data_IF_534979888929
#
_entry.id   IF_534979888929
#
_cell.length_a   1.000
_cell.length_b   1.000
_cell.length_c   1.000
_cell.angle_alpha   90.00
_cell.angle_beta   90.00
_cell.angle_gamma   90.00
#
_symmetry.space_group_name_H-M   'P 1'
#
loop_
_entity.id
_entity.type
_entity.pdbx_description
1 polymer ?
#
# COMPACT_ATOMS: atom_id res chain seq x y z
N UNK A 1 4.80 37.28 -18.20
CA UNK A 1 5.33 35.43 -18.58
C UNK A 1 4.55 34.89 -17.29
N UNK A 2 3.20 34.72 -16.76
CA UNK A 2 2.62 33.33 -17.27
C UNK A 2 3.26 32.26 -16.94
N UNK A 3 3.36 31.61 -15.85
CA UNK A 3 1.47 30.85 -15.83
C UNK A 3 0.96 30.06 -14.64
N UNK A 4 -0.32 30.71 -14.20
CA UNK A 4 -1.27 30.05 -13.58
C UNK A 4 -1.52 28.71 -13.33
N UNK A 5 -1.36 27.61 -12.38
CA UNK A 5 -1.81 26.53 -12.26
C UNK A 5 -2.85 26.38 -11.50
N UNK A 6 -4.24 26.57 -11.60
CA UNK A 6 -5.04 26.25 -10.19
C UNK A 6 -5.39 24.94 -10.17
N UNK A 7 -5.22 23.66 -9.62
CA UNK A 7 -5.30 22.51 -9.28
C UNK A 7 -5.87 21.99 -7.66
N UNK A 8 -6.83 22.48 -7.56
CA UNK A 8 -8.09 21.74 -6.71
C UNK A 8 -7.89 20.07 -6.18
N UNK A 9 -7.51 20.00 -4.76
CA UNK A 9 -7.32 18.78 -4.06
C UNK A 9 -6.53 18.19 -4.15
N UNK A 10 -4.73 19.10 -3.24
CA UNK A 10 -3.83 18.36 -2.16
C UNK A 10 -4.41 18.23 -0.94
N UNK A 11 -4.67 17.45 -0.87
CA UNK A 11 -4.87 16.44 0.52
C UNK A 11 -3.32 16.84 0.76
N UNK A 12 -2.82 17.38 1.77
CA UNK A 12 -1.08 17.70 1.89
C UNK A 12 -0.46 16.23 1.63
N UNK A 13 0.17 16.46 0.74
CA UNK A 13 1.41 14.92 1.07
C UNK A 13 2.03 15.23 2.09
N UNK A 14 2.05 15.27 2.80
CA UNK A 14 2.96 15.24 4.29
C UNK A 14 3.85 13.89 3.18
N UNK A 15 4.76 14.73 2.85
CA UNK A 15 6.30 13.24 2.74
C UNK A 15 6.37 12.02 2.93
N UNK A 16 5.41 11.24 3.53
CA UNK A 16 5.45 9.80 4.03
C UNK A 16 6.60 9.13 3.25
N UNK A 17 7.46 9.15 4.60
CA UNK A 17 9.02 8.28 4.54
C UNK A 17 8.65 7.00 4.88
N UNK A 18 9.69 5.83 4.64
CA UNK A 18 9.39 4.81 5.03
C UNK A 18 9.35 4.67 6.64
N UNK A 19 10.25 5.43 7.03
CA UNK A 19 10.23 5.24 8.88
C UNK A 19 8.80 6.10 9.21
N UNK A 20 7.81 6.14 8.71
CA UNK A 20 6.51 6.61 8.98
C UNK A 20 5.65 5.48 8.80
N UNK A 21 5.78 4.09 7.86
CA UNK A 21 5.16 3.17 8.03
C UNK A 21 5.99 2.17 8.64
N UNK A 22 7.00 2.20 8.84
CA UNK A 22 7.68 1.36 9.70
C UNK A 22 7.50 1.46 11.55
N UNK A 23 6.67 3.00 11.91
CA UNK A 23 6.13 2.50 13.26
C UNK A 23 4.95 2.72 13.26
N UNK A 24 4.69 2.84 12.21
CA UNK A 24 2.70 2.35 12.67
C UNK A 24 2.73 1.05 13.18
N UNK A 25 1.62 0.77 14.28
CA UNK A 25 1.28 -0.06 14.98
C UNK A 25 0.17 -0.93 14.65
N UNK A 26 0.34 -2.00 15.01
CA UNK A 26 -1.25 -2.96 14.21
C UNK A 26 -2.06 -3.59 15.76
N UNK A 27 -3.67 -2.71 15.38
CA UNK A 27 -4.56 -2.69 16.11
C UNK A 27 -4.64 -3.83 17.39
N UNK A 28 -4.74 -3.99 18.59
CA UNK A 28 -4.64 -4.90 19.47
C UNK A 28 -5.98 -5.29 19.76
N UNK A 29 -7.08 -5.43 18.64
CA UNK A 29 -8.39 -6.02 18.42
C UNK A 29 -8.64 -7.47 17.79
N UNK A 30 -7.51 -8.26 18.47
CA UNK A 30 -7.78 -9.90 18.50
C UNK A 30 -7.80 -10.18 16.49
N UNK A 31 -7.74 -9.87 15.68
CA UNK A 31 -7.69 -10.03 14.39
C UNK A 31 -5.93 -10.93 14.31
N UNK A 32 -6.27 -11.87 13.34
CA UNK A 32 -5.14 -12.36 12.79
C UNK A 32 -4.10 -11.44 11.68
N UNK A 33 -3.29 -10.94 12.11
CA UNK A 33 -2.47 -9.98 10.74
C UNK A 33 -0.75 -10.66 10.84
N UNK A 34 -0.53 -10.38 9.54
CA UNK A 34 0.68 -10.52 9.46
C UNK A 34 1.55 -9.07 8.72
N UNK A 35 2.12 -8.05 9.30
CA UNK A 35 2.24 -6.56 9.54
C UNK A 35 3.74 -6.72 8.58
N UNK A 36 4.30 -7.67 9.43
CA UNK A 36 5.91 -7.70 9.00
C UNK A 36 5.85 -8.06 7.63
N UNK A 37 5.26 -9.20 7.22
CA UNK A 37 5.24 -9.78 5.87
C UNK A 37 4.30 -8.92 4.93
N UNK A 38 3.42 -8.10 5.21
CA UNK A 38 3.08 -7.05 4.16
C UNK A 38 3.82 -6.18 3.86
N UNK A 39 4.50 -5.47 4.72
CA UNK A 39 5.75 -4.66 4.78
C UNK A 39 6.92 -5.21 4.12
N UNK A 40 7.52 -7.00 4.09
CA UNK A 40 8.17 -7.06 3.63
C UNK A 40 8.00 -7.83 2.03
N UNK A 41 6.73 -7.60 2.04
CA UNK A 41 6.11 -8.05 0.21
C UNK A 41 6.08 -6.49 -0.37
N UNK A 42 5.65 -5.50 0.09
CA UNK A 42 5.78 -4.20 -0.23
C UNK A 42 6.91 -3.64 -0.57
N UNK A 43 7.54 -3.68 0.14
CA UNK A 43 9.31 -3.50 -0.13
C UNK A 43 9.88 -4.22 -1.39
N UNK A 44 9.85 -5.56 -1.37
CA UNK A 44 9.97 -6.28 -2.83
C UNK A 44 9.54 -5.91 -3.65
N UNK A 45 8.35 -5.38 -3.93
CA UNK A 45 7.73 -4.49 -4.96
C UNK A 45 8.03 -3.15 -5.16
N UNK A 46 8.95 -2.74 -4.38
CA UNK A 46 9.32 -1.43 -4.24
C UNK A 46 8.15 -0.32 -4.52
N UNK A 47 7.10 -0.66 -3.45
CA UNK A 47 6.12 0.65 -3.41
C UNK A 47 6.37 1.31 -2.83
N UNK A 48 6.05 2.46 -3.51
CA UNK A 48 6.08 3.96 -3.05
C UNK A 48 5.36 3.94 -1.27
N UNK A 49 6.34 4.81 -0.30
CA UNK A 49 5.59 4.96 0.94
C UNK A 49 4.11 5.18 1.41
N UNK A 50 3.60 6.38 -0.01
CA UNK A 50 2.48 6.71 0.40
C UNK A 50 1.42 5.92 0.13
N UNK A 51 1.67 4.55 -1.07
CA UNK A 51 0.97 3.90 -1.46
C UNK A 51 1.15 2.95 -0.31
N UNK A 52 2.12 2.81 0.23
CA UNK A 52 1.71 1.85 1.19
C UNK A 52 1.30 2.22 2.52
N UNK A 53 1.18 2.91 2.92
CA UNK A 53 0.53 3.96 4.07
C UNK A 53 -0.68 3.28 3.83
N UNK A 54 -1.36 3.53 2.73
CA UNK A 54 -2.70 3.23 1.57
C UNK A 54 -3.00 1.58 1.37
N UNK A 55 -2.31 1.15 1.43
CA UNK A 55 -2.43 -0.47 1.52
C UNK A 55 -2.60 -1.18 2.78
N UNK A 56 -1.59 -0.30 3.90
CA UNK A 56 -1.94 -1.10 5.07
C UNK A 56 -2.99 -0.84 5.90
N UNK A 57 -3.61 0.14 5.68
CA UNK A 57 -4.79 0.87 6.12
C UNK A 57 -6.27 0.27 5.75
N UNK A 58 -5.80 -0.23 4.22
CA UNK A 58 -6.81 -0.52 3.52
C UNK A 58 -6.71 -1.95 3.61
N UNK A 59 -5.90 -3.01 3.55
CA UNK A 59 -5.76 -4.07 3.90
C UNK A 59 -6.18 -5.11 5.77
N UNK A 60 -6.09 -4.12 6.67
CA UNK A 60 -6.37 -4.47 7.63
C UNK A 60 -4.67 -4.11 8.46
N UNK A 61 -3.68 -3.75 8.16
CA UNK A 61 -2.26 -4.14 8.57
C UNK A 61 -2.07 -5.51 7.93
N UNK A 62 -2.41 -6.16 6.80
CA UNK A 62 -2.19 -7.20 6.66
C UNK A 62 -2.88 -8.37 7.17
N UNK A 63 -4.14 -8.12 7.42
CA UNK A 63 -5.11 -9.14 7.83
C UNK A 63 -4.81 -10.39 6.97
N UNK A 64 -4.82 -11.28 8.18
CA UNK A 64 -4.26 -13.35 7.33
C UNK A 64 -5.52 -13.31 6.65
N UNK A 65 -5.73 -13.99 5.21
CA UNK A 65 -6.63 -14.43 4.72
C UNK A 65 -7.18 -13.03 3.77
N UNK A 66 -7.03 -11.96 3.81
CA UNK A 66 -7.55 -10.66 3.15
C UNK A 66 -7.06 -11.01 1.88
N UNK A 67 -7.90 -9.73 0.56
CA UNK A 67 -7.21 -9.73 -0.80
C UNK A 67 -5.77 -9.19 -1.06
N UNK A 68 -5.00 -8.64 -0.30
CA UNK A 68 -4.34 -8.29 -0.39
C UNK A 68 -3.20 -9.40 -0.21
N UNK A 69 -3.04 -10.81 -0.29
CA UNK A 69 -2.30 -11.78 -0.42
C UNK A 69 -2.57 -12.27 -1.54
N UNK A 70 -3.97 -12.69 -2.19
CA UNK A 70 -4.18 -13.10 -3.37
C UNK A 70 -3.64 -11.87 -4.46
N UNK A 71 -3.86 -10.84 -4.10
CA UNK A 71 -3.04 -9.55 -4.59
C UNK A 71 -1.38 -10.02 -4.79
N UNK A 72 -1.10 -9.96 -4.23
CA UNK A 72 0.70 -10.50 -3.65
C UNK A 72 0.64 -11.63 -4.75
N UNK A 73 0.12 -12.56 -4.86
CA UNK A 73 -0.08 -14.16 -5.57
C UNK A 73 0.02 -14.01 -6.85
N UNK A 74 -1.16 -13.07 -7.15
CA UNK A 74 -1.45 -12.16 -8.80
C UNK A 74 0.01 -12.06 -9.39
N UNK A 75 0.33 -10.59 -8.67
CA UNK A 75 1.73 -10.46 -8.88
C UNK A 75 3.01 -11.08 -9.50
N UNK A 76 2.95 -11.80 -8.40
CA UNK A 76 4.40 -12.98 -8.82
C UNK A 76 3.69 -14.02 -10.21
N UNK A 77 2.73 -14.47 -10.26
CA UNK A 77 2.58 -14.99 -10.77
C UNK A 77 2.07 -14.67 -12.28
N UNK A 78 2.02 -12.69 -12.64
CA UNK A 78 2.20 -12.38 -13.47
C UNK A 78 3.05 -12.34 -14.78
N UNK A 79 4.50 -12.62 -13.89
CA UNK A 79 5.39 -12.79 -14.81
C UNK A 79 5.72 -11.56 -15.33
N UNK A 80 6.10 -10.53 -14.74
CA UNK A 80 6.06 -8.88 -15.13
C UNK A 80 5.25 -8.34 -15.68
N UNK A 81 4.02 -9.18 -16.10
CA UNK A 81 2.78 -8.02 -16.68
C UNK A 81 2.15 -6.81 -15.61
N UNK A 82 2.37 -7.19 -14.27
CA UNK A 82 2.30 -6.27 -13.88
C UNK A 82 3.26 -5.31 -13.56
N UNK A 83 2.99 -3.49 -14.09
CA UNK A 83 4.28 -3.16 -14.02
C UNK A 83 3.90 -1.85 -12.83
N UNK A 84 3.21 -1.87 -12.24
CA UNK A 84 2.48 -0.98 -10.57
C UNK A 84 1.87 -1.83 -10.36
N UNK A 85 2.25 -2.33 -8.96
CA UNK A 85 1.95 -3.72 -8.23
C UNK A 85 1.27 -2.56 -7.30
N UNK A 86 1.52 -1.67 -6.49
CA UNK A 86 0.87 -0.68 -5.70
C UNK A 86 -0.29 -0.33 -6.07
N UNK A 87 -0.57 -0.10 -7.22
CA UNK A 87 -1.81 0.54 -7.83
C UNK A 87 -2.63 -0.48 -8.34
N UNK A 88 -2.04 -1.51 -8.51
CA UNK A 88 -3.04 -2.80 -8.34
C UNK A 88 -3.45 -3.87 -7.53
N UNK A 89 -2.97 -3.36 -5.80
CA UNK A 89 -2.94 -4.23 -5.22
C UNK A 89 -3.91 -2.57 -4.23
N UNK A 90 -4.19 -1.48 -4.28
CA UNK A 90 -4.76 -0.68 -4.21
C UNK A 90 -6.31 -0.58 -4.83
N UNK A 91 -6.06 -1.68 -5.98
CA UNK A 91 -7.55 -1.65 -6.99
C UNK A 91 -7.93 -2.89 -6.40
N UNK A 92 -7.48 -4.13 -5.88
CA UNK A 92 -7.57 -5.17 -5.27
C UNK A 92 -8.43 -4.65 -4.00
N UNK A 93 -7.98 -4.05 -3.20
CA UNK A 93 -8.62 -3.32 -1.99
C UNK A 93 -9.30 -2.33 -2.18
N UNK A 94 -9.88 -2.01 -3.51
CA UNK A 94 -10.85 -0.65 -3.40
C UNK A 94 -12.61 -1.71 -3.94
N UNK A 95 -12.52 -2.50 -4.22
CA UNK A 95 -13.61 -3.50 -4.49
C UNK A 95 -15.25 -3.35 -3.63
#
# INVERSE_FOLDING_TARGET
>A
MREECDQRSATRKRNLTQEDIDRMQVPPDGCPRNFSGLLENLRLFRVPPAEQYTIVLKSNYGEIGGDIWKGFSVIRGSGGKIKLPGHYLLSVLNK
#
